data_IF_552312300200
#
_entry.id   IF_552312300200
#
_cell.length_a   1.000
_cell.length_b   1.000
_cell.length_c   1.000
_cell.angle_alpha   90.00
_cell.angle_beta   90.00
_cell.angle_gamma   90.00
#
_symmetry.space_group_name_H-M   'P 1'
#
loop_
_entity.id
_entity.type
_entity.pdbx_description
1 polymer ?
#
# COMPACT_ATOMS: atom_id res chain seq x y z
N UNK A 1 21.66 -1.63 21.29
CA UNK A 1 20.71 -1.86 20.57
C UNK A 1 19.81 -2.57 20.91
N UNK A 2 18.50 -2.19 20.76
CA UNK A 2 17.21 -2.33 21.09
C UNK A 2 16.60 -3.80 21.30
N UNK A 3 16.41 -4.56 22.14
CA UNK A 3 15.67 -5.97 21.91
C UNK A 3 15.03 -6.07 20.91
N UNK A 4 14.57 -5.52 20.05
CA UNK A 4 13.33 -5.65 18.70
C UNK A 4 14.48 -5.48 17.64
N UNK A 5 15.45 -4.83 17.64
CA UNK A 5 16.18 -4.69 16.40
C UNK A 5 17.06 -6.04 16.21
N UNK A 6 17.33 -6.95 17.68
CA UNK A 6 18.17 -8.27 17.24
C UNK A 6 16.55 -9.34 16.25
N UNK A 7 15.62 -9.58 17.10
CA UNK A 7 14.34 -9.94 16.11
C UNK A 7 14.03 -9.49 15.12
N UNK A 8 13.94 -8.76 14.63
CA UNK A 8 14.16 -7.86 13.67
C UNK A 8 15.52 -8.27 12.23
N UNK A 9 16.25 -8.10 13.00
CA UNK A 9 17.16 -8.83 12.16
C UNK A 9 17.71 -10.48 11.75
N UNK A 10 17.00 -10.91 13.08
CA UNK A 10 16.90 -12.35 12.64
C UNK A 10 15.60 -13.08 11.46
N UNK A 11 14.95 -12.26 11.57
CA UNK A 11 13.81 -12.55 10.75
C UNK A 11 14.53 -11.87 9.23
N UNK A 12 14.78 -10.57 8.57
CA UNK A 12 15.49 -10.15 8.08
C UNK A 12 16.54 -11.65 7.22
N UNK A 13 17.02 -12.26 8.26
CA UNK A 13 17.74 -13.53 7.83
C UNK A 13 17.05 -14.47 7.29
N UNK A 14 15.82 -14.58 7.99
CA UNK A 14 14.98 -15.79 8.14
C UNK A 14 14.51 -15.82 6.45
N UNK A 15 14.71 -13.99 5.81
CA UNK A 15 13.63 -13.87 4.50
C UNK A 15 12.38 -14.31 4.76
N UNK A 16 11.50 -13.57 3.55
CA UNK A 16 10.09 -13.66 2.78
C UNK A 16 10.04 -14.54 1.50
N UNK A 17 9.23 -14.85 1.15
CA UNK A 17 8.89 -15.38 -0.22
C UNK A 17 8.32 -14.37 -0.69
N UNK A 18 8.34 -13.62 -1.63
CA UNK A 18 7.39 -12.96 -2.33
C UNK A 18 6.84 -13.54 -3.71
N UNK A 19 5.70 -13.36 -3.97
CA UNK A 19 4.82 -13.87 -4.84
C UNK A 19 5.19 -12.90 -5.83
N UNK A 20 5.37 -13.08 -7.35
CA UNK A 20 4.92 -12.26 -8.61
C UNK A 20 4.21 -11.74 -8.95
N UNK A 21 3.97 -9.80 -8.61
CA UNK A 21 2.31 -9.19 -9.16
C UNK A 21 2.24 -9.81 -10.23
N UNK A 22 1.19 -10.53 -11.33
CA UNK A 22 0.90 -10.10 -12.71
C UNK A 22 0.83 -9.13 -12.69
N UNK A 23 0.81 -8.70 -13.78
CA UNK A 23 0.86 -7.21 -14.57
C UNK A 23 -1.14 -6.99 -14.62
N UNK A 24 -1.84 -8.17 -14.30
CA UNK A 24 -3.39 -8.25 -14.18
C UNK A 24 -3.70 -7.39 -12.99
N UNK A 25 -3.16 -8.29 -11.80
CA UNK A 25 -2.98 -7.42 -10.83
C UNK A 25 -2.74 -5.97 -10.56
N UNK A 26 -1.63 -5.61 -10.89
CA UNK A 26 -1.04 -4.40 -10.88
C UNK A 26 -2.12 -3.18 -12.03
N UNK A 27 -2.68 -3.52 -12.88
CA UNK A 27 -3.22 -2.82 -13.29
C UNK A 27 -5.03 -2.78 -12.46
N UNK A 28 -5.62 -3.99 -12.08
CA UNK A 28 -6.47 -3.95 -11.44
C UNK A 28 -6.48 -2.68 -9.75
N UNK A 29 -5.21 -3.00 -9.39
CA UNK A 29 -5.11 -2.09 -8.53
C UNK A 29 -4.42 -0.43 -8.56
N UNK A 30 -4.07 -0.46 -9.96
CA UNK A 30 -4.45 1.32 -10.21
C UNK A 30 -5.41 2.17 -10.81
N UNK A 31 -6.44 0.92 -11.62
CA UNK A 31 -7.93 1.43 -11.63
C UNK A 31 -8.80 1.54 -10.72
N UNK A 32 -8.47 0.70 -9.49
CA UNK A 32 -9.48 0.93 -8.17
C UNK A 32 -8.82 2.58 -7.55
N UNK A 33 -6.88 2.79 -7.19
CA UNK A 33 -6.32 3.70 -6.77
C UNK A 33 -6.95 4.55 -7.69
N UNK A 34 -7.12 4.80 -8.66
CA UNK A 34 -8.03 5.87 -9.34
C UNK A 34 -9.17 6.30 -9.42
N UNK A 35 -9.79 5.19 -8.76
CA UNK A 35 -11.44 5.63 -8.51
C UNK A 35 -11.56 6.20 -7.16
N UNK A 36 -10.69 5.51 -6.21
CA UNK A 36 -10.57 6.15 -5.01
C UNK A 36 -10.42 7.57 -4.79
N UNK A 37 -9.09 8.12 -5.56
CA UNK A 37 -8.94 9.64 -5.97
C UNK A 37 -9.50 9.99 -6.63
N UNK A 38 -10.36 10.39 -7.68
CA UNK A 38 -11.36 10.21 -8.02
C UNK A 38 -12.72 10.47 -7.07
N UNK A 39 -12.98 9.84 -5.74
CA UNK A 39 -14.15 9.87 -4.90
C UNK A 39 -13.73 10.62 -3.74
N UNK A 40 -12.20 10.60 -3.58
CA UNK A 40 -12.18 11.67 -2.62
C UNK A 40 -12.16 13.28 -3.06
N UNK A 41 -11.38 12.96 -4.39
CA UNK A 41 -11.90 14.53 -4.97
C UNK A 41 -13.25 14.82 -4.86
N UNK A 42 -14.05 14.28 -4.91
CA UNK A 42 -15.21 14.76 -5.21
C UNK A 42 -15.66 14.81 -3.74
N UNK A 43 -15.70 14.34 -2.48
CA UNK A 43 -15.56 14.24 -1.46
C UNK A 43 -15.10 15.77 -0.75
N UNK A 44 -13.67 16.21 -1.20
CA UNK A 44 -12.78 17.08 -0.77
C UNK A 44 -13.50 18.48 -1.46
N UNK A 45 -14.07 18.51 -2.58
CA UNK A 45 -14.91 19.84 -3.86
C UNK A 45 -16.04 19.80 -2.55
N UNK A 46 -17.06 18.33 -2.01
CA UNK A 46 -18.24 18.97 -1.02
C UNK A 46 -17.62 18.99 0.37
N UNK A 47 -16.64 19.33 0.70
CA UNK A 47 -15.88 19.96 1.92
C UNK A 47 -15.62 20.71 1.72
N UNK A 48 -15.38 21.60 0.47
CA UNK A 48 -14.66 22.34 0.49
C UNK A 48 -15.81 23.75 0.13
N UNK A 49 -17.06 23.71 0.34
CA UNK A 49 -17.97 24.29 0.32
C UNK A 49 -17.98 24.87 2.22
N UNK A 50 -17.36 25.98 2.67
CA UNK A 50 -17.18 25.81 3.88
C UNK A 50 -16.05 27.28 4.09
#
# INVERSE_FOLDING_TARGET
MAPADKEMQEEIKKGVTLSKVEDADLKAREDEKKKRMEELEKVKEALGEK
#
